data_IF_979718942681
#
_entry.id   IF_979718942681
#
_cell.length_a   1.000
_cell.length_b   1.000
_cell.length_c   1.000
_cell.angle_alpha   90.00
_cell.angle_beta   90.00
_cell.angle_gamma   90.00
#
_symmetry.space_group_name_H-M   'P 1'
#
loop_
_entity.id
_entity.type
_entity.pdbx_description
1 polymer ?
#
# COMPACT_ATOMS: atom_id res chain seq x y z
N UNK A 1 -15.72 7.84 12.07
CA UNK A 1 -15.29 6.83 11.63
C UNK A 1 -13.77 6.45 12.88
N UNK A 2 -13.93 5.17 13.33
CA UNK A 2 -12.69 5.11 14.11
C UNK A 2 -11.74 3.90 12.96
N UNK A 3 -10.79 4.88 13.00
CA UNK A 3 -9.53 4.04 11.79
C UNK A 3 -9.21 2.05 12.27
N UNK A 4 -9.68 1.11 11.31
CA UNK A 4 -9.78 0.12 11.60
C UNK A 4 -8.02 -0.33 12.50
N UNK A 5 -8.04 -1.08 13.03
CA UNK A 5 -7.07 -1.75 13.69
C UNK A 5 -5.94 -2.15 12.86
N UNK A 6 -5.93 -2.92 11.43
CA UNK A 6 -5.70 -2.73 10.18
C UNK A 6 -4.56 -2.04 9.67
N UNK A 7 -5.71 -0.89 9.46
CA UNK A 7 -4.74 0.52 8.68
C UNK A 7 -4.02 1.04 9.57
N UNK A 8 -4.34 1.08 11.23
CA UNK A 8 -3.13 1.55 12.11
C UNK A 8 -1.46 0.66 11.44
N UNK A 9 -1.85 -0.50 11.60
CA UNK A 9 -0.76 -1.78 11.66
C UNK A 9 0.04 -1.23 9.90
N UNK A 10 -0.59 -0.80 8.80
CA UNK A 10 -0.34 -0.79 7.49
C UNK A 10 0.63 0.92 7.70
N UNK A 11 0.23 1.21 8.47
CA UNK A 11 0.62 2.73 8.78
C UNK A 11 1.78 2.99 8.95
N UNK A 12 2.01 1.79 9.82
CA UNK A 12 3.33 1.33 10.71
C UNK A 12 4.32 0.72 10.17
N UNK A 13 3.57 -0.41 9.31
CA UNK A 13 4.94 -1.09 8.19
C UNK A 13 5.18 0.35 7.06
N UNK A 14 4.36 0.61 6.69
CA UNK A 14 4.55 1.63 5.86
C UNK A 14 5.77 2.91 6.32
N UNK A 15 6.06 3.29 7.34
CA UNK A 15 6.72 4.46 8.32
C UNK A 15 8.06 3.41 8.37
N UNK A 16 8.03 2.37 9.09
CA UNK A 16 9.01 1.13 8.75
C UNK A 16 9.91 1.27 7.08
N UNK A 17 9.08 0.82 6.16
CA UNK A 17 9.56 0.81 5.23
C UNK A 17 10.04 1.52 4.33
N UNK A 18 9.42 3.19 4.68
CA UNK A 18 10.11 4.78 4.31
C UNK A 18 11.50 4.81 4.96
N UNK A 19 11.69 4.62 6.34
CA UNK A 19 12.87 4.32 7.18
C UNK A 19 13.92 3.89 6.23
N UNK A 20 13.64 2.36 6.32
CA UNK A 20 14.56 1.59 5.71
C UNK A 20 14.54 1.19 3.81
N UNK A 21 14.34 2.59 3.59
CA UNK A 21 14.10 3.01 1.81
C UNK A 21 13.49 1.85 1.09
N UNK A 22 12.88 0.97 1.66
CA UNK A 22 12.42 -0.90 1.32
C UNK A 22 11.59 -0.21 -0.41
N UNK A 23 12.40 -1.16 -0.80
CA UNK A 23 11.63 -1.13 -2.58
C UNK A 23 10.65 -2.52 -2.63
N UNK A 24 10.49 -3.27 -1.79
CA UNK A 24 9.13 -4.02 -1.39
C UNK A 24 8.33 -3.82 -0.23
N UNK A 25 6.50 -3.69 0.05
CA UNK A 25 6.33 -3.76 1.00
C UNK A 25 4.96 -5.11 0.97
N UNK A 26 5.31 -5.28 2.19
CA UNK A 26 3.87 -6.25 2.10
C UNK A 26 2.98 -6.51 3.08
N UNK A 27 1.54 -5.69 2.35
CA UNK A 27 0.40 -5.50 3.37
C UNK A 27 -0.55 -6.27 3.13
N UNK A 28 0.07 -7.69 2.15
CA UNK A 28 -0.92 -9.30 2.58
C UNK A 28 -1.38 -9.47 3.75
N UNK A 29 -3.01 -9.86 3.64
CA UNK A 29 -3.52 -10.54 4.68
C UNK A 29 -3.88 -10.00 5.68
N UNK A 30 -3.83 -8.62 6.04
CA UNK A 30 -4.26 -7.43 6.56
C UNK A 30 -5.29 -7.05 7.25
N UNK A 31 -6.50 -7.92 6.22
CA UNK A 31 -7.99 -7.25 6.47
C UNK A 31 -8.34 -5.88 6.29
N UNK A 32 -7.14 -5.06 5.07
CA UNK A 32 -7.67 -3.48 5.23
C UNK A 32 -8.67 -3.73 3.71
N UNK A 33 -9.37 -2.62 4.63
CA UNK A 33 -10.67 -2.20 3.78
C UNK A 33 -10.58 -0.65 2.96
N UNK A 34 -9.05 -0.51 2.99
CA UNK A 34 -9.24 0.55 2.42
C UNK A 34 -7.29 0.76 2.57
N UNK A 35 -6.73 1.81 1.27
CA UNK A 35 -5.28 1.56 1.48
C UNK A 35 -4.53 2.65 1.81
N UNK A 36 -3.86 3.06 3.05
CA UNK A 36 -3.40 3.96 3.84
C UNK A 36 -2.60 4.98 2.66
N UNK A 37 -3.25 6.24 2.64
CA UNK A 37 -2.77 7.79 2.06
C UNK A 37 -1.15 6.99 1.91
N UNK A 38 -0.51 7.11 3.03
CA UNK A 38 1.00 7.30 3.11
C UNK A 38 1.50 6.43 2.76
N UNK A 39 1.01 5.36 1.34
CA UNK A 39 1.44 4.93 1.09
C UNK A 39 2.67 5.58 -0.65
N UNK A 40 1.74 6.22 -0.91
CA UNK A 40 2.18 7.86 -1.88
C UNK A 40 3.35 8.23 -1.45
N UNK A 41 4.04 8.32 -0.13
CA UNK A 41 5.55 8.55 0.39
C UNK A 41 6.59 7.96 -0.19
N UNK A 42 6.03 6.60 -0.53
CA UNK A 42 7.63 5.53 -0.43
C UNK A 42 7.50 5.76 -1.84
N UNK A 43 8.66 6.71 -2.01
CA UNK A 43 8.86 6.96 -3.37
C UNK A 43 9.76 5.98 -4.43
N UNK A 44 10.55 5.19 -3.28
CA UNK A 44 11.34 3.94 -3.54
C UNK A 44 10.62 2.67 -4.15
N UNK A 45 9.82 2.16 -3.31
CA UNK A 45 8.90 1.56 -3.33
C UNK A 45 9.02 1.04 -4.86
N UNK A 46 8.81 -0.10 -5.14
CA UNK A 46 8.73 -1.52 -6.63
C UNK A 46 7.76 -2.43 -6.59
N UNK A 47 7.57 -3.09 -5.62
CA UNK A 47 6.53 -4.03 -5.40
C UNK A 47 5.98 -3.74 -3.92
N UNK A 48 4.29 -3.63 -3.74
CA UNK A 48 3.61 -3.87 -3.21
C UNK A 48 2.27 -5.13 -3.07
N UNK A 49 2.50 -5.37 -2.31
CA UNK A 49 1.62 -6.88 -1.89
C UNK A 49 0.20 -6.33 -1.14
N UNK A 50 -0.87 -6.40 -1.38
CA UNK A 50 -2.48 -5.83 -0.89
C UNK A 50 -3.46 -7.41 -1.53
N UNK A 51 -2.15 -8.57 -1.32
CA UNK A 51 -3.67 -9.85 -1.52
C UNK A 51 -4.17 -9.83 -0.08
N UNK A 52 -5.47 -10.54 -0.49
CA UNK A 52 -5.89 -10.99 0.32
C UNK A 52 -6.45 -10.02 1.75
N UNK A 53 -7.01 -9.01 1.45
CA UNK A 53 -7.22 -7.84 1.75
C UNK A 53 -8.58 -7.80 1.52
N UNK A 54 -9.44 -7.10 2.02
CA UNK A 54 -11.10 -6.32 1.98
C UNK A 54 -11.01 -5.70 0.86
N UNK A 55 -10.07 -5.29 0.14
CA UNK A 55 -10.04 -3.46 -0.70
C UNK A 55 -11.31 -3.47 -1.06
N UNK A 56 -13.04 -2.59 -0.89
CA UNK A 56 -13.72 -3.04 -1.71
C UNK A 56 -13.79 -1.78 -2.71
N UNK A 57 -12.64 -1.18 -2.63
CA UNK A 57 -12.52 0.17 -3.69
C UNK A 57 -11.23 0.21 -4.42
N UNK A 58 -10.65 -1.59 -4.66
CA UNK A 58 -9.25 -1.48 -5.39
C UNK A 58 -9.50 -0.64 -6.58
N UNK A 59 -10.27 0.14 -7.66
CA UNK A 59 -10.52 1.29 -8.33
C UNK A 59 -9.99 2.34 -8.27
N UNK A 60 -10.26 3.08 -6.83
CA UNK A 60 -9.75 4.38 -6.30
C UNK A 60 -8.72 4.60 -6.17
N UNK A 61 -7.60 3.49 -5.45
CA UNK A 61 -6.36 3.20 -4.61
C UNK A 61 -5.08 3.43 -6.09
N UNK A 62 -5.80 2.68 -7.45
CA UNK A 62 -5.13 3.08 -8.63
C UNK A 62 -5.28 4.19 -9.39
N UNK A 63 -6.35 4.88 -9.25
CA UNK A 63 -6.42 6.28 -9.65
C UNK A 63 -5.93 7.24 -9.42
N UNK A 64 -5.38 7.05 -7.81
CA UNK A 64 -4.17 7.97 -7.13
C UNK A 64 -3.02 7.77 -7.87
N UNK A 65 -2.83 6.92 -8.27
CA UNK A 65 -1.29 6.24 -8.32
C UNK A 65 -1.17 7.20 -10.10
N UNK A 66 -0.68 7.97 -10.25
CA UNK A 66 0.00 8.50 -11.39
C UNK A 66 1.39 8.31 -11.34
N UNK A 67 2.01 7.15 -12.12
CA UNK A 67 3.27 6.97 -12.33
C UNK A 67 3.48 7.77 -13.75
N UNK A 68 4.39 8.91 -13.38
CA UNK A 68 5.08 9.58 -13.93
C UNK A 68 6.38 8.85 -14.15
N UNK A 69 6.64 8.26 -15.69
CA UNK A 69 7.26 7.71 -16.41
C UNK A 69 8.47 7.32 -15.53
N UNK A 70 8.77 5.82 -15.38
CA UNK A 70 9.85 5.10 -15.24
C UNK A 70 9.76 3.91 -13.95
N UNK A 71 9.24 4.05 -12.79
CA UNK A 71 8.81 2.61 -11.89
C UNK A 71 7.41 2.34 -11.79
N UNK A 72 7.00 1.01 -12.61
CA UNK A 72 6.07 0.24 -12.33
C UNK A 72 6.23 -0.50 -10.79
N UNK A 73 5.22 0.25 -10.19
CA UNK A 73 5.04 -0.97 -9.11
C UNK A 73 3.80 -2.18 -9.21
N UNK A 74 4.54 -3.12 -9.06
CA UNK A 74 4.00 -4.53 -9.72
C UNK A 74 2.71 -4.42 -7.99
N UNK A 75 1.81 -4.26 -7.97
CA UNK A 75 0.62 -4.50 -7.67
C UNK A 75 0.26 -5.68 -7.85
N UNK A 76 0.71 -6.52 -7.31
CA UNK A 76 0.20 -8.83 -6.76
C UNK A 76 -0.95 -8.44 -6.48
N UNK A 77 -2.21 -9.20 -7.35
CA UNK A 77 -3.35 -9.25 -6.69
C UNK A 77 -3.54 -11.01 -6.93
N UNK A 78 -4.00 -11.92 -6.35
CA UNK A 78 -4.33 -13.31 -6.48
C UNK A 78 -5.64 -12.54 -7.06
#
# INVERSE_FOLDING_TARGET
>A
MVRDEAYREAEQRIEQARREDAVELDLSNMGLTEVPEAIANLTQLQTLNLSNNQLTELSEAIALYHPQETQKIIITTP
#
